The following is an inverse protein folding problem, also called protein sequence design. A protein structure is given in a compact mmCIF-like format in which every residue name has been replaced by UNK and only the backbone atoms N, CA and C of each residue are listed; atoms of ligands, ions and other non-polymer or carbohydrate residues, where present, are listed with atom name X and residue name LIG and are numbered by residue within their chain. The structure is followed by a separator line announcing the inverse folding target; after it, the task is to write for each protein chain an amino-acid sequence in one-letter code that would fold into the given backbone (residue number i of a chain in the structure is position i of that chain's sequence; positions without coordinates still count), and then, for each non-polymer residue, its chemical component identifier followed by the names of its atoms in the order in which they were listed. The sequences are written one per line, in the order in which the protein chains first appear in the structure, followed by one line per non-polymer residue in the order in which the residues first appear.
data_IF_983490573631
#
_entry.id   IF_983490573631
#
_cell.length_a   1.000
_cell.length_b   1.000
_cell.length_c   1.000
_cell.angle_alpha   90.00
_cell.angle_beta   90.00
_cell.angle_gamma   90.00
#
_symmetry.space_group_name_H-M   'P 1'
#
loop_
_entity.id
_entity.type
_entity.pdbx_description
1 polymer ?
#
# COMPACT_ATOMS: atom_id res chain seq x y z
N UNK A 1 32.05 48.84 8.94
CA UNK A 1 30.74 47.69 9.52
C UNK A 1 30.02 47.71 8.99
N UNK A 2 30.02 46.47 7.84
CA UNK A 2 28.99 46.24 7.12
C UNK A 2 27.68 45.73 7.89
N UNK A 3 26.24 46.66 7.61
CA UNK A 3 24.89 46.05 8.55
C UNK A 3 24.81 44.37 8.27
N UNK A 4 24.37 43.78 9.41
CA UNK A 4 23.80 42.42 9.11
C UNK A 4 22.77 42.46 8.46
N UNK A 5 22.71 42.29 6.99
CA UNK A 5 21.46 43.00 6.24
C UNK A 5 21.49 41.28 6.16
N UNK A 6 21.44 40.48 6.98
CA UNK A 6 20.50 39.21 6.89
C UNK A 6 19.57 39.23 6.31
N UNK A 7 19.21 38.20 4.87
CA UNK A 7 18.02 37.84 4.73
C UNK A 7 17.29 36.91 5.59
N UNK A 8 15.05 37.30 5.64
CA UNK A 8 14.74 36.93 6.40
C UNK A 8 14.47 35.29 6.30
N UNK A 9 14.75 34.34 7.06
CA UNK A 9 14.62 32.95 6.87
C UNK A 9 13.14 32.42 5.85
N UNK A 10 12.50 33.21 5.87
CA UNK A 10 11.46 32.98 4.84
C UNK A 10 11.83 33.08 3.53
N UNK A 11 12.45 34.16 3.08
CA UNK A 11 13.42 34.82 1.91
C UNK A 11 14.47 33.90 1.12
N UNK A 12 15.15 33.76 2.77
CA UNK A 12 16.64 33.01 2.24
C UNK A 12 15.57 31.59 2.24
N UNK A 13 14.98 30.87 2.61
CA UNK A 13 14.53 29.45 1.87
C UNK A 13 13.76 29.47 0.71
N UNK A 14 13.40 30.85 0.14
CA UNK A 14 12.84 30.85 -1.24
C UNK A 14 13.67 31.21 -1.92
N UNK A 15 14.47 31.91 -1.80
CA UNK A 15 15.81 32.28 -2.65
C UNK A 15 16.84 31.03 -2.86
N UNK A 16 17.18 30.49 -1.94
CA UNK A 16 17.92 29.11 -2.02
C UNK A 16 17.47 28.37 -0.83
N UNK A 17 16.81 27.35 -1.76
CA UNK A 17 16.45 26.30 -0.82
C UNK A 17 17.08 25.39 -0.05
N UNK A 18 18.49 25.12 -1.03
CA UNK A 18 19.15 23.86 -1.09
C UNK A 18 20.64 24.90 0.19
N UNK A 19 20.94 25.70 -0.06
CA UNK A 19 21.65 26.36 1.34
C UNK A 19 21.27 26.66 2.55
N UNK A 20 19.65 26.63 2.41
CA UNK A 20 18.99 26.92 3.52
C UNK A 20 18.92 25.82 4.30
N UNK A 21 18.70 24.48 3.40
CA UNK A 21 18.44 23.09 4.10
C UNK A 21 19.68 22.94 4.66
N UNK A 22 20.95 22.60 3.93
CA UNK A 22 22.40 22.59 4.30
C UNK A 22 22.66 23.06 5.64
N UNK A 23 22.33 24.58 5.68
CA UNK A 23 22.29 25.61 6.99
C UNK A 23 21.51 25.06 8.56
N UNK A 24 20.77 24.93 7.81
CA UNK A 24 19.84 23.55 9.43
C UNK A 24 20.46 22.72 10.18
N UNK A 25 20.73 21.93 8.67
CA UNK A 25 21.23 20.64 8.94
C UNK A 25 22.98 20.72 9.63
N UNK A 26 23.83 21.86 9.07
CA UNK A 26 25.11 21.67 9.89
C UNK A 26 24.78 23.48 10.43
N UNK A 27 24.07 23.52 11.82
CA UNK A 27 24.19 24.62 12.22
C UNK A 27 25.78 25.39 12.27
N UNK A 28 26.30 26.49 12.69
CA UNK A 28 27.23 27.13 12.49
C UNK A 28 27.75 26.93 14.33
N UNK A 29 26.61 26.81 15.24
CA UNK A 29 27.22 26.81 16.23
C UNK A 29 26.36 25.01 17.22
N UNK A 30 27.34 25.14 18.02
CA UNK A 30 27.29 23.70 18.42
C UNK A 30 27.00 23.07 19.27
N UNK A 31 25.84 23.91 19.61
CA UNK A 31 24.42 24.00 21.18
C UNK A 31 23.51 23.83 20.43
N UNK A 32 23.43 24.48 19.07
CA UNK A 32 22.03 23.81 18.31
C UNK A 32 22.17 22.79 17.69
N UNK A 33 20.74 21.33 17.70
CA UNK A 33 20.65 20.71 17.55
C UNK A 33 20.12 20.39 16.16
N UNK A 34 21.06 19.77 15.21
CA UNK A 34 20.86 19.89 13.93
C UNK A 34 19.31 19.47 13.50
N UNK A 35 18.82 20.45 12.35
CA UNK A 35 17.46 20.32 12.26
C UNK A 35 16.83 20.59 11.15
N UNK A 36 15.71 19.95 10.52
CA UNK A 36 15.24 20.08 8.96
C UNK A 36 14.57 21.40 8.84
N UNK A 37 13.97 21.79 7.74
CA UNK A 37 13.36 23.17 7.41
C UNK A 37 12.32 23.37 8.43
N UNK A 38 11.61 21.77 9.04
CA UNK A 38 9.73 21.92 9.83
C UNK A 38 10.73 22.22 11.17
N UNK A 39 12.07 21.92 11.89
CA UNK A 39 12.38 21.44 13.02
C UNK A 39 12.50 20.13 13.81
N UNK A 40 12.26 19.00 12.82
CA UNK A 40 12.18 17.91 12.77
C UNK A 40 13.86 17.50 12.95
N UNK A 41 14.12 16.15 13.68
CA UNK A 41 15.63 15.95 13.25
C UNK A 41 15.80 14.95 12.06
N UNK A 42 16.74 15.18 11.32
CA UNK A 42 17.05 13.98 10.37
C UNK A 42 16.47 12.40 10.35
N UNK A 43 16.10 11.95 11.58
CA UNK A 43 15.46 10.87 11.65
C UNK A 43 13.82 10.43 11.65
N UNK A 44 13.27 11.74 12.50
CA UNK A 44 12.30 12.24 12.49
C UNK A 44 11.36 11.62 12.07
N UNK A 45 10.17 10.71 11.86
CA UNK A 45 8.73 10.51 11.34
C UNK A 45 7.63 11.82 11.41
N UNK A 46 6.97 11.70 10.43
CA UNK A 46 5.88 12.60 10.84
C UNK A 46 5.00 11.60 11.79
N UNK A 47 4.27 12.07 12.59
CA UNK A 47 3.12 11.48 13.74
C UNK A 47 2.13 11.06 12.31
N UNK A 48 1.59 9.76 12.68
CA UNK A 48 0.75 8.86 11.86
C UNK A 48 -0.77 8.78 12.30
N UNK A 49 -1.51 9.63 11.89
CA UNK A 49 -2.71 9.18 12.59
C UNK A 49 -4.00 8.32 11.68
N UNK A 50 -4.32 7.17 11.65
CA UNK A 50 -5.14 6.21 11.11
C UNK A 50 -6.60 6.48 11.76
N UNK A 51 -7.98 6.50 10.58
CA UNK A 51 -9.31 6.32 10.85
C UNK A 51 -10.00 4.79 10.52
N UNK A 52 -10.38 3.85 10.60
CA UNK A 52 -10.72 3.21 9.60
C UNK A 52 -12.08 3.42 9.84
N UNK A 53 -13.32 2.63 8.09
CA UNK A 53 -14.18 2.48 8.16
C UNK A 53 -14.63 4.44 7.85
N UNK A 54 -13.52 5.20 7.48
CA UNK A 54 -14.03 6.22 7.63
C UNK A 54 -15.11 6.90 5.89
N UNK A 55 -15.51 5.93 5.32
CA UNK A 55 -16.43 5.36 3.76
C UNK A 55 -17.65 4.77 4.23
N UNK A 56 -18.78 5.19 3.91
CA UNK A 56 -20.24 4.62 4.30
C UNK A 56 -20.53 3.20 3.08
N UNK A 57 -19.92 3.65 2.01
CA UNK A 57 -20.41 2.85 0.54
C UNK A 57 -19.51 1.98 0.39
N UNK A 58 -17.68 2.28 0.27
CA UNK A 58 -17.02 0.91 0.02
C UNK A 58 -17.09 0.14 1.27
N UNK A 59 -16.40 -1.44 1.02
CA UNK A 59 -16.39 -2.82 1.52
C UNK A 59 -15.45 -2.76 2.96
N UNK A 60 -14.78 -1.98 2.90
CA UNK A 60 -13.39 -1.53 3.48
C UNK A 60 -12.95 0.29 3.43
N UNK A 61 -12.68 0.71 4.18
CA UNK A 61 -12.16 2.12 4.23
C UNK A 61 -11.36 2.88 5.09
N UNK A 62 -10.29 3.37 4.59
CA UNK A 62 -9.33 4.30 5.31
C UNK A 62 -9.52 5.75 4.98
N UNK A 63 -8.77 6.50 6.53
CA UNK A 63 -8.24 8.05 5.57
C UNK A 63 -6.81 8.16 6.71
N UNK A 64 -5.69 8.32 6.45
CA UNK A 64 -4.64 8.01 6.41
C UNK A 64 -3.56 9.64 6.87
N UNK A 65 -4.02 10.34 7.80
CA UNK A 65 -3.09 11.42 7.48
C UNK A 65 -1.21 11.12 8.19
N UNK A 66 -0.55 11.50 7.86
CA UNK A 66 0.66 11.39 7.67
C UNK A 66 1.32 13.15 8.06
N UNK A 67 1.26 13.77 8.74
CA UNK A 67 1.72 14.87 9.26
C UNK A 67 0.68 15.71 8.36
N UNK A 68 0.53 16.54 6.87
CA UNK A 68 0.04 17.16 6.16
C UNK A 68 -0.44 16.67 5.56
N UNK A 69 -0.11 15.68 4.93
CA UNK A 69 0.20 14.32 3.44
C UNK A 69 -1.46 13.74 4.29
N UNK A 70 -2.27 13.84 3.67
CA UNK A 70 -3.63 13.25 4.19
C UNK A 70 -4.50 12.42 2.76
N UNK A 71 -4.64 10.83 3.22
CA UNK A 71 -4.90 10.18 2.13
C UNK A 71 -6.15 9.41 2.43
N UNK A 72 -7.15 9.48 1.84
CA UNK A 72 -8.09 8.09 2.02
C UNK A 72 -8.34 6.93 0.90
N UNK A 73 -8.27 6.04 1.32
CA UNK A 73 -8.91 4.24 0.36
C UNK A 73 -9.69 3.96 0.55
N UNK A 74 -10.55 3.44 -0.22
CA UNK A 74 -11.85 2.66 -0.28
C UNK A 74 -11.50 1.41 -1.13
N UNK A 75 -12.39 0.58 -0.67
CA UNK A 75 -12.30 -0.89 -1.00
C UNK A 75 -13.09 -1.33 -1.52
N UNK A 76 -13.38 -1.80 -2.71
CA UNK A 76 -14.72 -2.19 -3.67
C UNK A 76 -14.26 -3.44 -3.83
N UNK A 77 -15.45 -4.74 -3.37
CA UNK A 77 -15.09 -5.57 -4.21
C UNK A 77 -16.28 -5.87 -5.13
N UNK A 78 -16.06 -6.27 -6.09
CA UNK A 78 -16.44 -6.73 -7.31
C UNK A 78 -16.26 -8.19 -7.94
N UNK A 79 -17.67 -9.03 -8.44
CA UNK A 79 -17.22 -10.35 -8.93
C UNK A 79 -17.23 -10.86 -10.37
N UNK A 80 -16.35 -11.18 -10.65
CA UNK A 80 -16.50 -12.23 -12.02
C UNK A 80 -16.39 -13.10 -12.12
N UNK A 81 -17.35 -13.95 -13.23
CA UNK A 81 -16.67 -15.64 -13.19
C UNK A 81 -16.12 -15.95 -14.20
N UNK A 82 -15.57 -17.40 -13.46
CA UNK A 82 -14.46 -17.93 -13.92
C UNK A 82 -14.13 -18.39 -15.25
N UNK A 83 -15.38 -18.37 -15.93
CA UNK A 83 -15.44 -18.41 -17.35
C UNK A 83 -15.34 -17.43 -17.99
N UNK A 84 -15.41 -15.75 -17.46
CA UNK A 84 -14.94 -14.58 -18.26
C UNK A 84 -13.71 -14.07 -17.85
N UNK A 85 -12.80 -14.91 -17.07
CA UNK A 85 -10.97 -14.90 -16.83
C UNK A 85 -10.62 -15.32 -17.64
N UNK A 86 -9.95 -14.35 -18.38
CA UNK A 86 -8.50 -15.03 -19.85
C UNK A 86 -7.74 -15.83 -18.86
N UNK A 87 -7.40 -16.60 -19.85
CA UNK A 87 -6.76 -17.65 -19.40
C UNK A 87 -6.61 -18.82 -17.92
N UNK A 88 -7.69 -18.57 -17.39
CA UNK A 88 -8.65 -19.44 -16.48
C UNK A 88 -7.76 -20.78 -16.50
N UNK A 89 -6.84 -21.31 -15.34
CA UNK A 89 -6.47 -22.37 -14.80
C UNK A 89 -6.73 -23.23 -13.46
N UNK A 90 -7.56 -24.15 -13.39
CA UNK A 90 -8.36 -24.84 -12.03
C UNK A 90 -6.97 -25.21 -11.58
N UNK A 91 -5.73 -25.93 -11.79
CA UNK A 91 -5.00 -25.68 -11.32
C UNK A 91 -3.82 -24.68 -10.18
N UNK A 92 -4.07 -23.57 -11.02
CA UNK A 92 -2.96 -22.68 -10.60
C UNK A 92 -3.61 -22.03 -9.59
N UNK A 93 -2.52 -22.52 -7.91
CA UNK A 93 -3.42 -21.58 -6.61
C UNK A 93 -2.31 -20.96 -6.00
N UNK A 94 -0.90 -20.81 -6.62
CA UNK A 94 -0.15 -19.78 -6.26
C UNK A 94 0.09 -18.29 -7.17
N UNK A 95 -0.20 -18.41 -7.99
CA UNK A 95 -0.35 -17.17 -8.89
C UNK A 95 -1.11 -16.25 -9.18
N UNK A 96 -2.66 -17.14 -8.95
CA UNK A 96 -3.96 -16.48 -9.18
C UNK A 96 -4.15 -15.04 -9.26
N UNK A 97 -3.98 -14.73 -7.67
CA UNK A 97 -4.10 -13.07 -7.90
C UNK A 97 -3.22 -12.33 -8.51
N UNK A 98 -2.38 -12.49 -9.16
CA UNK A 98 -1.76 -12.02 -10.25
C UNK A 98 -1.71 -12.35 -12.06
N UNK A 99 -2.17 -13.43 -12.07
CA UNK A 99 -2.73 -14.07 -13.60
C UNK A 99 -3.77 -13.57 -13.46
N UNK A 100 -5.08 -13.32 -12.52
CA UNK A 100 -6.73 -12.78 -13.07
C UNK A 100 -6.48 -11.82 -12.92
N UNK A 101 -5.49 -10.66 -12.28
CA UNK A 101 -5.86 -9.41 -12.30
C UNK A 101 -6.71 -9.30 -10.61
N UNK A 102 -6.87 -9.80 -9.52
CA UNK A 102 -7.74 -9.80 -8.90
C UNK A 102 -7.95 -8.39 -7.91
N UNK A 103 -6.43 -8.03 -8.08
CA UNK A 103 -6.46 -6.50 -7.47
C UNK A 103 -5.97 -5.85 -8.12
N UNK A 104 -6.75 -4.28 -8.41
CA UNK A 104 -6.40 -3.53 -8.80
C UNK A 104 -6.54 -1.75 -8.58
N UNK A 105 -5.27 -1.35 -7.85
CA UNK A 105 -5.15 -0.28 -7.13
C UNK A 105 -5.27 1.24 -8.51
N UNK A 106 -5.87 1.91 -8.21
CA UNK A 106 -5.88 3.31 -8.63
C UNK A 106 -5.56 4.51 -7.50
N UNK A 107 -5.10 5.47 -7.99
CA UNK A 107 -4.25 6.53 -7.33
C UNK A 107 -4.86 7.46 -8.24
N UNK A 108 -5.90 8.32 -7.68
CA UNK A 108 -5.78 9.53 -7.57
C UNK A 108 -5.32 10.99 -6.94
N UNK A 109 -4.81 11.92 -7.55
CA UNK A 109 -4.15 12.63 -7.55
C UNK A 109 -4.51 14.35 -7.74
N UNK A 110 -5.57 13.96 -8.68
CA UNK A 110 -6.16 15.26 -9.44
C UNK A 110 -7.21 15.21 -8.61
N UNK A 111 -7.34 15.65 -7.21
CA UNK A 111 -8.40 15.79 -6.60
C UNK A 111 -8.16 17.29 -5.78
N UNK A 112 -7.37 18.50 -6.34
CA UNK A 112 -7.23 19.43 -6.19
C UNK A 112 -5.76 19.20 -4.69
N UNK A 113 -5.47 18.49 -4.58
CA UNK A 113 -4.77 17.74 -3.28
C UNK A 113 -3.34 18.76 -3.39
N UNK A 114 -2.60 19.65 -4.77
CA UNK A 114 -1.52 20.48 -4.42
C UNK A 114 -1.41 21.15 -5.86
N UNK A 115 -1.60 22.33 -5.78
CA UNK A 115 -1.69 23.74 -6.67
C UNK A 115 -1.17 23.16 -8.35
N UNK A 116 -0.31 21.98 -8.12
CA UNK A 116 0.08 21.27 -9.48
C UNK A 116 -0.74 20.28 -10.25
N UNK A 117 -1.44 19.83 -8.88
CA UNK A 117 -2.91 18.68 -9.83
C UNK A 117 -4.20 19.46 -9.96
N UNK A 118 -4.14 20.17 -11.36
CA UNK A 118 -5.50 20.68 -11.25
C UNK A 118 -6.65 19.56 -11.33
N UNK A 119 -8.06 19.77 -10.44
CA UNK A 119 -8.89 18.36 -10.76
C UNK A 119 -9.60 18.37 -12.53
N UNK A 120 -10.00 17.31 -12.92
CA UNK A 120 -10.37 16.96 -14.45
C UNK A 120 -9.38 16.61 -15.22
N UNK A 121 -7.56 16.96 -14.71
CA UNK A 121 -6.59 16.69 -15.51
C UNK A 121 -7.10 14.95 -16.39
N UNK A 122 -5.68 14.40 -17.01
CA UNK A 122 -5.53 13.26 -17.40
C UNK A 122 -4.55 12.73 -16.09
N UNK A 123 -4.46 11.25 -15.75
CA UNK A 123 -3.83 10.70 -14.64
C UNK A 123 -2.04 10.94 -14.77
N UNK A 124 -1.42 11.83 -14.04
CA UNK A 124 -0.45 12.29 -14.14
C UNK A 124 1.15 10.96 -13.89
N UNK A 125 2.25 11.01 -14.61
CA UNK A 125 3.02 10.12 -14.86
C UNK A 125 3.34 9.88 -13.25
N UNK A 126 3.63 10.19 -12.29
CA UNK A 126 3.25 10.17 -10.74
C UNK A 126 2.18 9.11 -10.51
N UNK A 127 1.08 9.27 -10.41
CA UNK A 127 -0.06 8.77 -9.82
C UNK A 127 0.07 7.12 -10.41
N UNK A 128 0.57 7.51 -12.01
CA UNK A 128 0.36 5.72 -12.76
C UNK A 128 1.59 5.05 -12.32
N UNK A 129 3.27 5.65 -12.15
CA UNK A 129 4.08 5.11 -11.67
C UNK A 129 3.75 4.63 -9.61
N UNK A 130 3.13 5.55 -9.18
CA UNK A 130 2.61 5.20 -8.47
C UNK A 130 1.73 3.49 -7.94
N UNK A 131 0.56 3.85 -8.78
CA UNK A 131 -0.51 2.83 -8.64
C UNK A 131 0.24 1.65 -9.00
N UNK A 132 1.27 1.24 -10.70
CA UNK A 132 1.85 0.10 -10.88
C UNK A 132 2.98 0.00 -9.52
N UNK A 133 3.43 0.49 -8.57
CA UNK A 133 4.29 0.58 -7.32
C UNK A 133 3.46 -0.29 -6.70
N UNK A 134 2.67 0.29 -6.34
CA UNK A 134 1.18 -0.48 -5.18
C UNK A 134 1.10 -1.90 -5.82
N UNK A 135 0.40 -1.81 -7.22
CA UNK A 135 0.15 -3.25 -7.73
C UNK A 135 1.38 -3.85 -7.40
N UNK A 136 2.56 -4.16 -8.21
CA UNK A 136 4.12 -4.89 -7.96
C UNK A 136 4.18 -5.41 -6.20
N UNK A 137 3.77 -4.37 -5.39
CA UNK A 137 3.78 -4.62 -3.88
C UNK A 137 2.83 -5.59 -3.33
N UNK A 138 1.83 -5.19 -3.95
CA UNK A 138 0.56 -6.16 -3.36
C UNK A 138 0.58 -7.60 -3.93
N UNK A 139 1.16 -7.54 -4.72
CA UNK A 139 1.45 -9.03 -5.31
C UNK A 139 2.67 -9.50 -4.86
N UNK A 140 3.73 -8.53 -5.03
CA UNK A 140 4.84 -9.34 -4.13
C UNK A 140 5.08 -9.45 -2.50
N UNK A 141 4.50 -9.12 -1.93
CA UNK A 141 3.81 -9.37 -0.37
C UNK A 141 3.27 -10.21 0.22
N UNK A 142 2.20 -10.67 -0.64
CA UNK A 142 1.22 -11.63 -1.36
C UNK A 142 0.48 -11.74 0.62
N UNK A 143 -0.13 -10.76 0.62
CA UNK A 143 -1.16 -9.88 1.88
C UNK A 143 -2.46 -11.29 1.67
N UNK A 144 -2.96 -11.28 1.01
CA UNK A 144 -4.11 -12.11 0.27
C UNK A 144 -4.19 -13.28 0.40
N UNK A 145 -4.75 -13.49 0.74
CA UNK A 145 -4.99 -15.87 0.31
C UNK A 145 -5.93 -14.98 -0.73
N UNK A 146 -5.28 -15.89 -2.01
CA UNK A 146 -6.40 -16.09 -2.94
C UNK A 146 -7.72 -16.94 -2.83
N UNK A 147 -7.26 -17.74 -1.64
CA UNK A 147 -8.41 -18.76 -1.20
C UNK A 147 -9.71 -17.90 -0.59
N UNK A 148 -9.30 -16.55 -0.13
CA UNK A 148 -10.28 -15.49 0.52
C UNK A 148 -11.20 -14.84 -0.75
N UNK A 149 -11.12 -14.68 -2.06
CA UNK A 149 -11.71 -14.46 -3.19
C UNK A 149 -12.33 -15.13 -3.97
N UNK A 150 -12.24 -16.97 -3.29
CA UNK A 150 -12.86 -17.53 -4.45
C UNK A 150 -14.23 -18.04 -3.83
N UNK A 151 -15.21 -17.89 -4.91
CA UNK A 151 -16.61 -18.52 -5.03
C UNK A 151 -16.60 -19.83 -5.27
N UNK A 152 -17.03 -20.92 -4.17
CA UNK A 152 -17.34 -22.24 -4.64
C UNK A 152 -18.81 -22.36 -5.36
N UNK A 153 -19.00 -23.20 -5.79
CA UNK A 153 -20.21 -23.68 -6.04
C UNK A 153 -19.85 -25.54 -6.45
N UNK A 154 -20.95 -26.09 -6.17
CA UNK A 154 -20.96 -27.34 -5.97
C UNK A 154 -22.21 -27.77 -7.00
N UNK A 155 -21.87 -28.52 -8.35
CA UNK A 155 -22.25 -29.37 -8.80
C UNK A 155 -23.80 -29.67 -8.37
N UNK A 156 -24.77 -29.56 -8.38
CA UNK A 156 -25.92 -30.80 -7.95
C UNK A 156 -25.27 -32.02 -8.58
N UNK A 157 -25.12 -32.93 -9.07
CA UNK A 157 -24.78 -34.19 -9.47
C UNK A 157 -26.65 -34.53 -9.98
N UNK A 158 -26.28 -34.37 -11.01
CA UNK A 158 -27.25 -35.12 -11.99
C UNK A 158 -27.86 -36.67 -11.45
N UNK A 159 -28.75 -36.90 -10.55
CA UNK A 159 -29.48 -37.70 -10.53
C UNK A 159 -30.31 -37.85 -12.74
N UNK A 160 -29.60 -38.99 -13.02
CA UNK A 160 -29.97 -39.49 -13.65
C UNK A 160 -31.33 -40.13 -13.77
N UNK A 161 -32.29 -39.29 -14.13
CA UNK A 161 -33.89 -39.88 -14.12
C UNK A 161 -33.79 -40.48 -15.25
N UNK A 162 -33.51 -41.95 -14.76
CA UNK A 162 -33.96 -43.02 -15.76
C UNK A 162 -35.47 -43.43 -15.53
N UNK A 163 -35.64 -42.93 -16.22
CA UNK A 163 -37.41 -43.48 -16.19
C UNK A 163 -37.61 -44.93 -16.10
N UNK A 164 -37.59 -45.69 -15.39
CA UNK A 164 -37.98 -47.07 -15.79
C UNK A 164 -38.80 -47.49 -14.21
N UNK A 165 -40.18 -47.53 -14.44
CA UNK A 165 -40.99 -48.80 -13.43
C UNK A 165 -40.05 -50.10 -13.39
N UNK A 166 -39.88 -50.47 -11.90
CA UNK A 166 -39.84 -51.70 -12.02
C UNK A 166 -40.01 -51.76 -9.89
N UNK A 167 -40.45 -52.14 -9.19
CA UNK A 167 -40.54 -52.75 -7.83
C UNK A 167 -39.46 -53.74 -7.18
N UNK A 168 -39.28 -53.41 -5.96
CA UNK A 168 -38.79 -54.40 -5.08
C UNK A 168 -37.92 -54.15 -4.54
N UNK A 169 -37.71 -54.50 -2.83
CA UNK A 169 -36.82 -54.20 -2.31
C UNK A 169 -35.64 -55.34 -2.21
N UNK A 170 -34.57 -54.70 -1.74
CA UNK A 170 -33.65 -55.02 -0.34
C UNK A 170 -32.39 -54.14 -0.07
N UNK A 171 -31.99 -54.12 1.51
CA UNK A 171 -30.69 -53.85 1.64
C UNK A 171 -30.51 -52.02 1.97
N UNK A 172 -30.33 -51.98 3.47
CA UNK A 172 -29.03 -51.20 3.81
C UNK A 172 -27.91 -51.29 3.43
N UNK A 173 -27.00 -50.16 3.24
CA UNK A 173 -25.96 -50.13 2.85
C UNK A 173 -25.26 -48.75 2.23
N UNK A 174 -24.28 -48.23 2.67
CA UNK A 174 -23.72 -46.44 2.71
C UNK A 174 -24.87 -45.72 1.54
N UNK A 175 -25.18 -44.42 2.18
CA UNK A 175 -25.63 -43.44 1.89
C UNK A 175 -24.58 -42.48 1.58
N UNK A 176 -23.51 -43.36 0.90
CA UNK A 176 -22.56 -42.25 0.48
C UNK A 176 -22.91 -41.04 -0.36
N UNK A 177 -23.61 -40.00 -0.14
CA UNK A 177 -23.40 -38.02 -0.51
C UNK A 177 -22.77 -38.44 -1.53
N UNK A 178 -22.20 -37.99 -2.47
CA UNK A 178 -21.65 -38.10 -3.81
C UNK A 178 -21.88 -36.42 -3.62
N UNK A 179 -20.93 -36.04 -3.01
CA UNK A 179 -20.75 -34.39 -2.91
C UNK A 179 -20.36 -34.40 -4.61
N UNK A 180 -21.26 -33.88 -5.08
CA UNK A 180 -21.04 -33.15 -6.55
C UNK A 180 -19.43 -32.41 -6.57
N UNK A 181 -19.13 -32.58 -7.89
CA UNK A 181 -17.78 -31.72 -8.13
C UNK A 181 -17.64 -30.26 -7.67
N UNK A 182 -16.81 -29.80 -6.83
CA UNK A 182 -16.75 -28.17 -6.15
C UNK A 182 -15.87 -27.49 -7.16
N UNK A 183 -16.42 -26.91 -7.73
CA UNK A 183 -15.69 -26.21 -8.74
C UNK A 183 -15.68 -24.50 -8.11
N UNK A 184 -14.51 -23.87 -8.72
CA UNK A 184 -14.53 -22.36 -8.39
C UNK A 184 -15.64 -22.15 -9.50
N UNK A 185 -16.62 -21.15 -9.04
CA UNK A 185 -17.42 -20.49 -10.37
C UNK A 185 -17.22 -19.12 -10.46
N UNK A 186 -16.45 -18.41 -9.60
CA UNK A 186 -16.46 -17.18 -9.37
C UNK A 186 -15.37 -16.33 -8.04
N UNK A 187 -14.42 -15.74 -9.00
CA UNK A 187 -14.12 -14.72 -8.01
C UNK A 187 -14.35 -13.76 -7.47
N UNK A 188 -13.81 -12.89 -6.28
CA UNK A 188 -13.82 -11.20 -6.14
C UNK A 188 -12.33 -10.92 -6.27
N UNK A 189 -12.79 -9.45 -7.09
CA UNK A 189 -12.33 -8.15 -7.74
C UNK A 189 -12.02 -7.15 -6.46
N UNK A 190 -11.04 -6.72 -6.34
CA UNK A 190 -10.89 -5.60 -5.51
C UNK A 190 -10.60 -4.43 -5.92
N UNK A 191 -10.98 -3.66 -6.12
CA UNK A 191 -10.97 -2.05 -6.63
C UNK A 191 -10.26 -1.73 -5.45
N UNK A 192 -9.05 -0.75 -4.87
CA UNK A 192 -8.59 0.02 -4.11
C UNK A 192 -8.17 0.83 -4.98
N UNK A 193 -9.24 2.02 -4.75
CA UNK A 193 -9.16 3.67 -5.10
C UNK A 193 -8.75 4.38 -3.54
N UNK A 194 -7.10 4.83 -4.29
CA UNK A 194 -6.92 5.92 -3.40
C UNK A 194 -6.82 7.28 -3.43
N UNK A 195 -7.38 8.19 -3.18
CA UNK A 195 -7.23 9.62 -2.88
C UNK A 195 -6.55 10.59 -2.20
N UNK A 196 -5.59 11.27 -2.87
CA UNK A 196 -5.04 12.14 -2.29
C UNK A 196 -5.93 13.90 -1.69
N UNK A 197 -6.06 14.16 -0.13
CA UNK A 197 -6.59 15.27 0.30
C UNK A 197 -6.03 16.38 0.12
N UNK A 198 -4.69 15.97 0.79
CA UNK A 198 -3.41 16.88 0.61
C UNK A 198 -2.22 16.24 0.11
N UNK A 199 -1.83 16.65 -0.33
CA UNK A 199 0.11 16.20 -0.70
C UNK A 199 1.19 17.22 0.01
N UNK A 200 1.78 16.72 0.72
CA UNK A 200 3.46 17.40 1.50
C UNK A 200 4.31 15.95 1.46
N UNK A 201 4.56 15.70 0.31
CA UNK A 201 5.66 14.73 0.42
C UNK A 201 6.06 13.02 0.88
N UNK A 202 6.25 12.36 0.18
CA UNK A 202 6.46 10.89 0.65
C UNK A 202 4.86 10.62 0.28
N UNK A 203 4.47 10.47 -0.98
CA UNK A 203 2.89 10.23 -1.94
C UNK A 203 3.20 8.70 -1.33
N UNK A 204 4.21 7.42 -1.57
CA UNK A 204 4.28 5.96 -1.42
C UNK A 204 3.80 5.65 -0.37
N UNK A 205 4.21 6.15 0.80
CA UNK A 205 3.92 5.54 2.45
C UNK A 205 2.98 5.93 2.46
N UNK A 206 2.43 7.25 2.09
CA UNK A 206 1.13 7.38 2.39
C UNK A 206 -0.25 6.48 1.87
N UNK A 207 -0.09 6.08 0.87
CA UNK A 207 -0.54 6.01 -0.25
C UNK A 207 -0.88 4.02 0.48
N UNK A 208 0.42 3.67 0.65
CA UNK A 208 0.80 2.03 1.48
C UNK A 208 0.34 2.05 2.54
N UNK A 209 0.23 3.00 3.64
CA UNK A 209 -0.30 2.46 4.79
C UNK A 209 -2.06 2.73 4.92
N UNK A 210 -2.60 3.63 3.83
CA UNK A 210 -4.10 3.77 3.53
C UNK A 210 -4.40 2.45 3.54
N UNK A 211 -3.68 1.90 2.08
CA UNK A 211 -4.41 0.50 1.23
C UNK A 211 -4.19 -0.33 2.36
N UNK A 212 -2.88 -0.56 3.06
CA UNK A 212 -3.23 -1.70 4.16
C UNK A 212 -4.07 -1.58 5.35
N UNK A 213 -4.52 -0.44 5.80
CA UNK A 213 -5.18 -0.06 6.72
C UNK A 213 -7.08 -0.19 6.24
N UNK A 214 -7.31 0.12 4.76
CA UNK A 214 -8.49 -0.06 4.40
C UNK A 214 -8.37 -1.78 3.70
N UNK A 215 -7.62 -2.10 3.29
CA UNK A 215 -7.70 -4.11 3.42
C UNK A 215 -8.18 -4.79 4.44
N UNK A 216 -7.56 -3.85 5.45
CA UNK A 216 -7.89 -4.75 6.66
C UNK A 216 -9.31 -4.46 7.51
N UNK A 217 -9.60 -3.44 6.89
CA UNK A 217 -11.17 -3.40 7.22
C UNK A 217 -12.55 -3.52 6.12
N UNK A 218 -11.79 -4.07 5.57
CA UNK A 218 -12.25 -5.22 4.27
C UNK A 218 -13.62 -6.48 4.71
N UNK A 219 -14.72 -6.13 4.31
CA UNK A 219 -15.27 -7.21 4.55
C UNK A 219 -15.95 -7.32 3.34
N UNK A 220 -16.01 -8.50 2.91
CA UNK A 220 -16.51 -8.80 1.55
C UNK A 220 -18.27 -9.60 1.97
N UNK A 221 -18.99 -9.77 1.24
CA UNK A 221 -20.08 -10.04 1.41
C UNK A 221 -20.22 -11.40 1.06
N UNK A 222 -21.12 -12.72 1.50
CA UNK A 222 -20.98 -14.16 1.06
C UNK A 222 -21.87 -13.75 -0.74
N UNK A 223 -21.30 -14.56 -1.37
CA UNK A 223 -21.43 -14.72 -2.61
C UNK A 223 -21.85 -16.20 -2.92
N UNK A 224 -23.33 -16.25 -3.71
CA UNK A 224 -23.20 -17.50 -4.20
C UNK A 224 -23.43 -17.87 -5.35
N UNK A 225 -22.92 -18.47 -6.03
CA UNK A 225 -23.21 -18.56 -7.70
C UNK A 225 -24.68 -18.82 -7.84
N UNK A 226 -25.73 -18.43 -8.66
CA UNK A 226 -26.76 -18.93 -9.20
C UNK A 226 -26.86 -19.93 -10.75
N UNK A 227 -26.77 -20.69 -11.05
CA UNK A 227 -26.70 -21.27 -12.21
C UNK A 227 -27.37 -20.57 -13.55
N UNK A 228 -28.71 -20.59 -12.87
CA UNK A 228 -29.85 -20.34 -13.64
C UNK A 228 -29.31 -18.88 -14.35
N UNK A 229 -29.17 -17.53 -13.65
CA UNK A 229 -29.02 -16.40 -13.77
C UNK A 229 -27.61 -16.00 -14.06
N UNK A 230 -26.75 -17.25 -14.45
CA UNK A 230 -25.24 -17.03 -14.85
C UNK A 230 -23.97 -15.53 -13.80
N UNK A 231 -25.28 -15.75 -12.67
CA UNK A 231 -24.55 -14.37 -11.47
C UNK A 231 -24.63 -15.12 -10.22
N UNK A 232 -23.37 -14.37 -10.12
CA UNK A 232 -23.21 -13.98 -8.74
C UNK A 232 -24.42 -13.07 -7.44
N UNK A 233 -24.71 -14.42 -6.66
CA UNK A 233 -26.39 -13.21 -6.00
C UNK A 233 -24.99 -13.26 -4.09
N UNK A 234 -25.23 -11.70 -3.52
CA UNK A 234 -24.58 -11.08 -2.79
C UNK A 234 -25.39 -11.15 -1.66
N UNK A 235 -25.19 -11.87 -0.89
CA UNK A 235 -26.20 -11.70 0.51
C UNK A 235 -25.04 -10.77 1.55
N UNK A 236 -25.97 -9.53 2.40
CA UNK A 236 -25.51 -8.33 3.36
C UNK A 236 -25.75 -9.21 4.69
N UNK A 237 -25.54 -10.87 4.99
CA UNK A 237 -25.53 -11.73 6.23
C UNK A 237 -24.51 -12.17 6.05
N UNK A 238 -23.80 -11.67 7.26
CA UNK A 238 -22.67 -12.39 7.92
C UNK A 238 -21.31 -12.05 6.89
N UNK A 239 -20.88 -10.77 6.59
CA UNK A 239 -19.98 -10.22 5.91
C UNK A 239 -18.66 -11.18 6.31
N UNK A 240 -17.98 -11.32 5.17
CA UNK A 240 -16.64 -12.46 5.72
C UNK A 240 -15.42 -11.33 5.70
N UNK A 241 -14.37 -11.08 6.46
CA UNK A 241 -13.25 -10.29 7.02
C UNK A 241 -12.43 -10.84 5.99
N UNK A 242 -11.30 -10.10 5.48
CA UNK A 242 -10.62 -10.66 4.99
C UNK A 242 -9.21 -10.88 5.63
N UNK A 243 -8.88 -12.24 5.69
CA UNK A 243 -7.21 -12.85 6.30
C UNK A 243 -6.17 -12.05 5.76
N UNK A 244 -5.63 -11.25 6.50
CA UNK A 244 -4.41 -10.65 6.14
C UNK A 244 -3.00 -11.46 6.63
N UNK A 245 -2.10 -11.37 6.20
CA UNK A 245 -0.82 -13.15 6.84
C UNK A 245 0.11 -11.94 7.15
N UNK A 246 0.48 -10.38 6.91
CA UNK A 246 1.17 -9.74 7.71
C UNK A 246 1.22 -8.20 7.38
N UNK A 247 2.17 -7.10 7.87
CA UNK A 247 1.73 -5.97 8.03
C UNK A 247 3.46 -5.27 7.23
N UNK A 248 3.48 -5.36 5.84
CA UNK A 248 4.55 -4.71 5.43
C UNK A 248 4.29 -2.81 5.25
N UNK A 249 5.16 -2.13 6.24
CA UNK A 249 5.09 -0.82 6.12
C UNK A 249 6.27 -0.11 5.00
N UNK A 250 5.80 0.33 4.42
CA UNK A 250 7.03 1.23 3.27
C UNK A 250 7.16 2.32 3.90
N UNK A 251 8.89 2.65 3.99
CA UNK A 251 9.81 3.05 4.70
C UNK A 251 10.47 3.86 3.83
N UNK A 252 10.43 5.30 3.03
CA UNK A 252 11.14 5.73 2.14
C UNK A 252 12.07 6.87 3.19
N UNK A 253 12.93 6.95 2.78
CA UNK A 253 14.07 7.97 3.26
C UNK A 253 14.88 9.12 1.99
N UNK A 254 15.24 10.24 1.90
CA UNK A 254 16.17 10.92 0.91
C UNK A 254 17.33 11.00 1.22
N UNK A 255 18.14 10.92 0.55
CA UNK A 255 19.67 11.32 0.84
C UNK A 255 20.07 12.99 0.04
N UNK A 256 20.25 13.72 1.17
CA UNK A 256 20.49 15.03 1.19
C UNK A 256 22.31 15.29 0.98
N UNK A 257 22.65 15.80 -0.15
CA UNK A 257 24.08 16.10 -0.39
C UNK A 257 24.62 17.44 0.13
N UNK A 258 25.55 17.58 0.69
CA UNK A 258 26.09 18.90 1.04
C UNK A 258 26.65 19.94 -0.16
N UNK A 259 26.74 19.28 -1.25
CA UNK A 259 27.53 20.03 -2.39
C UNK A 259 26.58 20.08 -3.68
N UNK A 260 26.38 21.03 -4.20
CA UNK A 260 24.94 21.21 -5.26
C UNK A 260 25.93 20.76 -6.56
N UNK A 261 27.70 20.28 -6.75
CA UNK A 261 28.31 20.00 -7.68
C UNK A 261 28.90 18.58 -7.58
N UNK A 262 28.64 17.75 -8.43
CA UNK A 262 29.43 16.55 -8.71
C UNK A 262 30.81 15.99 -7.96
N UNK A 263 30.95 15.44 -7.37
CA UNK A 263 31.49 13.87 -7.38
C UNK A 263 31.18 13.33 -5.41
N UNK A 264 31.19 12.14 -5.79
CA UNK A 264 30.42 11.29 -4.70
C UNK A 264 31.43 10.30 -4.31
N UNK A 265 32.49 11.10 -3.70
CA UNK A 265 33.25 10.44 -2.86
C UNK A 265 33.93 10.95 -1.26
N UNK A 266 33.75 11.77 -1.24
CA UNK A 266 34.16 12.42 -0.02
C UNK A 266 33.21 14.16 0.89
N UNK A 267 32.06 13.59 0.53
CA UNK A 267 31.22 14.37 0.51
C UNK A 267 29.94 14.35 1.85
N UNK A 268 30.04 14.71 2.44
CA UNK A 268 28.93 14.83 3.65
C UNK A 268 27.41 14.68 3.64
N UNK A 269 26.73 13.59 3.81
CA UNK A 269 25.90 13.27 3.43
C UNK A 269 24.47 13.11 4.52
N UNK A 270 23.07 13.58 4.46
CA UNK A 270 22.38 13.50 5.36
C UNK A 270 21.66 12.38 4.78
N UNK A 271 20.91 11.44 5.99
CA UNK A 271 19.79 10.68 5.59
C UNK A 271 18.32 11.88 5.37
N UNK A 272 17.78 11.96 5.57
CA UNK A 272 16.23 12.67 5.57
C UNK A 272 15.29 11.32 5.78
N UNK A 273 14.86 11.25 6.64
CA UNK A 273 13.66 10.06 6.99
C UNK A 273 12.31 10.67 6.42
N UNK A 274 11.12 10.20 6.04
CA UNK A 274 10.09 10.66 5.36
C UNK A 274 10.38 12.36 5.25
N UNK A 275 10.77 12.68 4.05
CA UNK A 275 10.78 13.68 3.01
C UNK A 275 9.49 14.69 2.89
N UNK A 276 9.67 16.01 3.38
CA UNK A 276 8.72 16.78 3.05
C UNK A 276 8.61 17.43 1.28
N UNK A 277 7.56 17.41 0.85
CA UNK A 277 7.87 17.97 -0.62
C UNK A 277 9.00 19.52 -0.77
N UNK A 278 9.55 20.15 -0.05
CA UNK A 278 10.69 20.58 -0.33
C UNK A 278 11.93 19.85 -0.62
N UNK A 279 12.06 18.58 0.26
CA UNK A 279 13.08 17.73 0.39
C UNK A 279 13.02 16.78 -0.66
N UNK A 280 12.23 16.24 -1.25
CA UNK A 280 11.74 15.91 -2.04
C UNK A 280 12.25 16.57 -3.44
N UNK A 281 11.83 17.36 -3.44
CA UNK A 281 12.65 18.41 -4.79
C UNK A 281 14.17 18.86 -4.68
N UNK A 282 14.68 18.67 -3.50
CA UNK A 282 15.93 19.00 -3.08
C UNK A 282 17.02 18.01 -3.61
N UNK A 283 16.13 16.78 -3.36
CA UNK A 283 17.53 15.67 -3.20
C UNK A 283 17.39 14.80 -4.77
N UNK A 284 18.13 14.48 -5.00
CA UNK A 284 17.96 13.52 -5.96
C UNK A 284 18.32 12.33 -5.27
N UNK A 285 18.22 11.72 -4.91
CA UNK A 285 18.54 10.38 -4.33
C UNK A 285 17.35 10.03 -2.96
N UNK A 286 16.95 9.00 -3.36
CA UNK A 286 15.57 8.48 -3.06
C UNK A 286 15.62 7.00 -2.48
N UNK A 287 15.22 6.31 -1.14
CA UNK A 287 15.48 5.28 -1.23
C UNK A 287 13.88 4.30 -0.27
N UNK A 288 13.22 3.70 -0.99
CA UNK A 288 12.00 3.23 -0.14
C UNK A 288 12.65 1.71 0.43
N UNK A 289 11.94 1.67 1.62
CA UNK A 289 12.03 0.05 2.12
C UNK A 289 10.67 -0.41 2.38
N UNK A 290 10.41 -1.40 2.41
CA UNK A 290 8.86 -2.07 1.90
C UNK A 290 9.54 -3.38 3.90
N UNK A 291 9.24 -2.73 4.97
CA UNK A 291 9.38 -3.82 6.01
C UNK A 291 8.19 -4.81 6.67
N UNK A 292 8.46 -5.80 7.27
CA UNK A 292 7.27 -6.56 7.47
C UNK A 292 8.13 -7.29 8.75
N UNK A 293 7.66 -7.05 9.67
CA UNK A 293 8.13 -7.28 11.42
C UNK A 293 7.08 -8.20 11.67
N UNK A 294 7.41 -9.75 11.48
CA UNK A 294 6.74 -10.76 12.14
C UNK A 294 7.19 -11.24 13.56
N UNK A 295 6.68 -11.38 14.81
CA UNK A 295 7.07 -12.20 15.86
C UNK A 295 8.61 -12.24 15.92
N UNK A 296 9.29 -11.39 15.63
CA UNK A 296 10.28 -10.57 16.41
C UNK A 296 11.59 -10.55 15.33
N UNK A 297 11.37 -11.03 13.99
CA UNK A 297 11.98 -11.18 12.68
C UNK A 297 11.74 -9.94 11.42
N UNK A 298 12.85 -9.21 11.12
CA UNK A 298 12.66 -8.00 10.24
C UNK A 298 12.74 -8.34 9.20
N UNK A 299 11.57 -8.59 8.40
CA UNK A 299 11.73 -9.65 6.98
C UNK A 299 11.44 -7.78 5.97
N UNK A 300 12.62 -7.80 5.34
CA UNK A 300 12.97 -6.53 4.03
C UNK A 300 11.85 -7.42 3.03
N UNK A 301 11.13 -6.99 2.43
CA UNK A 301 10.00 -7.45 0.90
C UNK A 301 10.81 -6.89 -0.05
N UNK A 302 10.63 -5.46 -0.27
CA UNK A 302 11.37 -4.77 -0.98
C UNK A 302 12.26 -3.41 -0.69
N UNK A 303 13.40 -3.35 -1.95
CA UNK A 303 14.42 -2.27 -1.68
C UNK A 303 14.33 -1.65 -3.08
N UNK A 304 13.66 -0.28 -3.01
CA UNK A 304 13.47 0.88 -4.49
C UNK A 304 14.56 1.66 -4.24
N UNK A 305 15.45 1.52 -4.85
CA UNK A 305 16.76 3.05 -4.99
C UNK A 305 16.46 3.81 -6.00
N UNK A 306 16.19 5.23 -5.75
CA UNK A 306 15.94 5.65 -6.68
C UNK A 306 16.64 6.91 -6.83
N UNK A 307 18.09 7.03 -7.97
CA UNK A 307 18.36 8.00 -8.43
C UNK A 307 19.91 8.28 -7.24
N UNK A 308 21.00 8.82 -7.93
CA UNK A 308 21.82 9.06 -6.80
C UNK A 308 23.46 7.97 -6.81
N UNK A 309 24.89 8.58 -6.65
CA UNK A 309 25.62 7.35 -6.16
C UNK A 309 26.11 7.44 -4.75
N UNK A 310 25.29 7.89 -3.88
CA UNK A 310 26.14 8.12 -2.31
C UNK A 310 25.51 6.92 -1.47
N UNK A 311 24.43 6.18 -1.84
CA UNK A 311 23.91 5.05 -0.86
C UNK A 311 24.96 3.75 -1.11
N UNK A 312 25.57 3.54 -0.49
CA UNK A 312 26.63 2.64 -0.54
C UNK A 312 26.10 1.21 0.17
N UNK A 313 26.08 -0.39 0.03
CA UNK A 313 25.47 -1.38 0.69
C UNK A 313 25.49 -1.66 1.64
N UNK A 314 26.57 -1.14 2.23
CA UNK A 314 27.16 -0.93 3.88
C UNK A 314 26.52 0.14 4.80
N UNK A 315 26.03 1.51 4.45
CA UNK A 315 24.83 2.05 4.65
C UNK A 315 23.31 1.74 4.66
N UNK A 316 22.98 0.84 3.75
CA UNK A 316 21.78 -0.22 3.59
C UNK A 316 21.44 -1.16 4.39
N UNK A 317 22.73 -1.42 4.94
CA UNK A 317 22.71 -2.25 6.28
C UNK A 317 22.97 -2.34 7.18
N UNK A 318 23.12 -0.39 7.39
CA UNK A 318 23.33 0.35 8.83
C UNK A 318 22.44 -0.08 9.91
N UNK A 319 22.43 -0.78 11.32
CA UNK A 319 21.61 -0.70 12.30
C UNK A 319 20.76 0.61 12.47
N UNK A 320 21.37 1.54 12.63
CA UNK A 320 20.66 3.00 12.33
C UNK A 320 19.23 2.92 11.28
N UNK A 321 19.75 2.45 9.95
CA UNK A 321 18.69 2.56 8.94
C UNK A 321 17.36 1.61 9.61
N UNK A 322 18.32 0.25 9.78
CA UNK A 322 17.00 -0.89 10.42
C UNK A 322 16.11 -0.47 11.47
N UNK A 323 16.96 0.06 13.02
CA UNK A 323 16.18 0.30 14.01
C UNK A 323 15.20 1.48 13.86
N UNK A 324 15.59 2.33 12.88
CA UNK A 324 14.41 3.32 12.32
C UNK A 324 13.21 2.57 11.60
N UNK A 325 13.55 1.83 10.63
CA UNK A 325 12.42 1.35 10.07
C UNK A 325 11.57 0.11 10.52
N UNK A 326 12.05 -0.30 11.90
CA UNK A 326 11.56 -1.25 12.64
C UNK A 326 10.65 -0.11 13.65
N UNK A 327 11.16 1.28 14.32
CA UNK A 327 10.49 2.15 14.90
C UNK A 327 9.50 2.38 14.32
N UNK A 328 9.33 2.79 12.77
CA UNK A 328 8.10 3.87 11.93
C UNK A 328 7.18 2.14 11.91
N UNK A 329 7.62 1.20 11.42
CA UNK A 329 6.60 0.03 11.38
C UNK A 329 5.97 -0.29 12.84
N UNK A 330 6.74 -0.29 14.09
CA UNK A 330 5.72 -0.49 15.28
C UNK A 330 4.83 0.95 15.54
N UNK A 331 5.21 2.38 14.88
CA UNK A 331 4.19 3.42 14.99
C UNK A 331 3.38 3.44 14.10
N UNK A 332 3.34 3.04 12.62
CA UNK A 332 2.26 2.70 11.74
C UNK A 332 1.65 1.45 11.63
N UNK A 333 1.80 0.27 12.26
CA UNK A 333 1.15 -0.98 12.73
C UNK A 333 0.61 -0.55 14.44
N UNK A 334 0.85 0.50 15.00
CA UNK A 334 -0.03 0.41 16.19
C UNK A 334 -1.01 1.61 15.93
N UNK A 335 -0.84 2.72 15.25
CA UNK A 335 -2.24 3.51 14.34
C UNK A 335 -2.94 3.04 13.64
N UNK A 336 -2.76 1.72 12.93
CA UNK A 336 -3.66 0.98 12.35
C UNK A 336 -4.36 -0.12 13.02
N UNK A 337 -3.50 -0.61 14.27
CA UNK A 337 -4.51 -1.82 15.02
C UNK A 337 -5.42 -0.98 16.09
N UNK A 338 -4.63 0.48 16.37
CA UNK A 338 -5.72 1.09 17.41
C UNK A 338 -4.85 1.06 18.87
N UNK A 339 -4.17 0.57 18.87
CA UNK A 339 -3.28 -0.11 20.29
C UNK A 339 -2.17 0.54 20.42
#
# INVERSE_FOLDING_TARGET
MAPDAGLSRATFAKLSPHPYLLANLEPSDDHVAPARSNGRAPEEVRPTTVNLSSLSHPHGSSLVRMGDTTVICGVRGETILAQHIPNYRASNRETELRDYDLLVPNIELATGSSPQFLPGGPPTTLAQTLSTRIYSLLHDSKLLQAEDLRIWHTRPSERMVADDDDEMDEDEGDVDKQSGEEYVAAYWVLYIDIFFISFDGNPFDAAWAATLAALRDTKLPRGRYDPDRDMVLCTKKDPKPLTITGMPVACTAAVFTGKETDRPTDGRFWLLVDPDRLEESLCDESITLVVDCQEEAMRILSISKHGGVVLSPKLLRSKSLMSWANQRWKGVTAAITGN
#
